data_IF_246428170523
#
_entry.id   IF_246428170523
#
_cell.length_a   1.000
_cell.length_b   1.000
_cell.length_c   1.000
_cell.angle_alpha   90.00
_cell.angle_beta   90.00
_cell.angle_gamma   90.00
#
_symmetry.space_group_name_H-M   'P 1'
#
loop_
_entity.id
_entity.type
_entity.pdbx_description
1 polymer ?
#
# COMPACT_ATOMS: atom_id res chain seq x y z
N UNK A 1 1.97 -4.13 -6.18
CA UNK A 1 2.26 -2.88 -5.03
C UNK A 1 4.25 -2.52 -4.77
N UNK A 2 5.06 -3.81 -5.47
CA UNK A 2 6.36 -2.51 -6.47
C UNK A 2 6.11 -1.31 -7.00
N UNK A 3 5.61 -1.40 -7.96
CA UNK A 3 5.36 -0.03 -8.19
C UNK A 3 4.61 1.02 -7.46
N UNK A 4 4.18 0.64 -6.92
CA UNK A 4 3.16 1.48 -5.82
C UNK A 4 4.59 2.73 -4.85
N UNK A 5 5.10 1.17 -4.70
CA UNK A 5 6.17 1.71 -3.60
C UNK A 5 7.22 2.55 -4.33
N UNK A 6 7.83 2.09 -4.91
CA UNK A 6 9.04 2.89 -6.43
C UNK A 6 8.38 4.82 -6.04
N UNK A 7 6.58 4.38 -7.06
CA UNK A 7 6.19 5.82 -7.40
C UNK A 7 6.05 6.76 -6.47
N UNK A 8 5.66 6.22 -4.96
CA UNK A 8 5.95 6.85 -3.80
C UNK A 8 7.01 7.44 -3.43
N UNK A 9 7.85 6.40 -3.57
CA UNK A 9 9.70 7.21 -2.99
C UNK A 9 10.15 7.74 -3.74
N UNK A 10 9.78 8.25 -5.23
CA UNK A 10 9.87 8.65 -6.75
C UNK A 10 9.22 10.47 -6.34
N UNK A 11 7.84 10.05 -5.86
CA UNK A 11 7.31 11.08 -6.16
C UNK A 11 6.62 11.17 -4.62
N UNK A 12 7.08 11.60 -2.96
CA UNK A 12 6.84 11.68 -2.15
C UNK A 12 5.41 12.33 -1.75
N UNK A 13 5.15 13.43 -2.64
CA UNK A 13 3.56 14.27 -2.88
C UNK A 13 2.74 13.39 -3.03
N UNK A 14 3.00 12.24 -3.44
CA UNK A 14 1.75 11.35 -4.35
C UNK A 14 1.15 10.60 -2.59
N UNK A 15 1.84 10.81 -1.49
CA UNK A 15 0.76 10.53 -0.55
C UNK A 15 -0.67 11.29 -0.76
N UNK A 16 -0.92 12.04 -1.03
CA UNK A 16 -2.05 13.08 -0.65
C UNK A 16 -2.96 12.22 -1.71
N UNK A 17 -2.91 11.13 -2.35
CA UNK A 17 -3.72 10.15 -3.10
C UNK A 17 -3.85 9.04 -2.48
N UNK A 18 -3.63 8.89 -1.08
CA UNK A 18 -3.64 7.43 -0.33
C UNK A 18 -4.46 7.77 0.39
N UNK A 19 -5.59 6.55 0.17
CA UNK A 19 -7.04 6.67 1.15
C UNK A 19 -6.31 6.56 2.48
N UNK A 20 -7.67 6.14 3.59
CA UNK A 20 -7.32 5.41 4.79
C UNK A 20 -7.26 4.37 4.35
N UNK A 21 -6.03 3.81 5.05
CA UNK A 21 -5.43 2.38 5.24
C UNK A 21 -5.71 1.16 6.30
N UNK A 22 -6.82 2.03 7.20
CA UNK A 22 -6.95 1.09 8.31
C UNK A 22 -7.05 -0.01 8.22
N UNK A 23 -8.37 -0.06 7.43
CA UNK A 23 -8.84 -1.62 7.07
C UNK A 23 -8.14 -2.46 6.67
N UNK A 24 -7.04 -2.17 6.12
CA UNK A 24 -6.29 -3.01 5.41
C UNK A 24 -4.46 -3.61 6.24
N UNK A 25 -4.65 -2.38 7.24
CA UNK A 25 -3.41 -2.72 8.09
C UNK A 25 -3.12 -3.97 8.67
N UNK A 26 -3.76 -4.72 9.11
CA UNK A 26 -3.49 -5.83 9.17
C UNK A 26 -3.84 -6.99 8.17
N UNK A 27 -4.17 -6.84 6.73
CA UNK A 27 -4.02 -8.00 5.85
C UNK A 27 -2.27 -8.33 5.95
N UNK A 28 -2.26 -9.47 5.95
CA UNK A 28 -0.64 -10.33 5.86
C UNK A 28 -0.29 -10.57 4.48
N UNK A 29 -0.45 -9.29 3.35
CA UNK A 29 0.15 -9.60 2.50
C UNK A 29 1.86 -8.96 2.21
N UNK A 30 2.57 -9.89 1.59
CA UNK A 30 3.77 -9.52 1.40
C UNK A 30 3.87 -7.91 0.70
N UNK A 31 4.96 -7.48 1.03
CA UNK A 31 5.09 -5.84 1.04
C UNK A 31 4.48 -4.76 1.67
N UNK A 32 3.15 -5.18 2.41
CA UNK A 32 2.39 -4.09 2.58
C UNK A 32 2.73 -3.70 4.09
N UNK A 33 3.41 -4.29 4.84
CA UNK A 33 4.40 -2.92 5.88
C UNK A 33 5.30 -2.23 5.36
N UNK A 34 5.71 -2.48 4.40
CA UNK A 34 6.83 -1.67 3.97
C UNK A 34 5.78 -0.56 3.07
N UNK A 35 4.99 -1.23 2.04
CA UNK A 35 4.42 0.41 1.73
C UNK A 35 3.45 1.09 2.89
N UNK A 36 2.96 0.74 4.13
CA UNK A 36 2.87 1.78 4.82
C UNK A 36 3.85 2.27 5.37
N UNK A 37 5.08 1.39 5.89
CA UNK A 37 6.01 2.37 6.46
C UNK A 37 6.54 3.64 5.40
N UNK A 38 6.42 3.38 4.70
CA UNK A 38 6.67 4.40 3.23
C UNK A 38 5.63 5.74 3.54
N UNK A 39 4.75 5.16 3.49
CA UNK A 39 3.11 5.76 3.79
C UNK A 39 2.95 6.75 4.90
N UNK A 40 3.34 5.95 6.02
CA UNK A 40 3.32 6.64 7.38
C UNK A 40 4.65 7.68 7.34
N UNK A 41 5.86 7.65 6.90
CA UNK A 41 6.76 8.31 6.83
C UNK A 41 6.70 9.79 6.00
N UNK A 42 6.13 9.43 5.10
CA UNK A 42 5.23 10.41 3.70
C UNK A 42 4.27 11.58 4.33
N UNK A 43 3.43 10.83 5.46
CA UNK A 43 2.48 11.53 5.94
C UNK A 43 3.37 12.30 7.27
N UNK A 44 3.54 11.46 7.88
CA UNK A 44 4.82 12.69 8.96
C UNK A 44 5.73 13.72 8.21
N UNK A 45 6.05 13.36 7.48
CA UNK A 45 7.52 14.48 6.67
C UNK A 45 6.92 15.20 5.15
N UNK A 46 5.61 15.89 5.66
CA UNK A 46 5.32 16.87 3.97
C UNK A 46 6.85 17.72 3.39
N UNK A 47 6.46 17.78 2.31
CA UNK A 47 7.38 18.08 1.17
C UNK A 47 9.17 17.28 1.52
N UNK A 48 9.13 16.25 2.07
CA UNK A 48 10.24 15.18 1.83
C UNK A 48 10.37 15.10 1.04
N UNK A 49 12.08 15.32 0.34
CA UNK A 49 12.73 14.96 -0.94
C UNK A 49 12.89 13.49 -0.95
N UNK A 50 12.68 12.72 -1.98
CA UNK A 50 13.32 11.10 -1.98
C UNK A 50 14.44 11.05 -1.09
N UNK A 51 15.79 11.65 -1.78
CA UNK A 51 16.97 11.44 -0.88
C UNK A 51 16.51 11.34 0.99
N UNK A 52 15.84 12.44 1.08
CA UNK A 52 15.69 12.71 2.98
C UNK A 52 14.87 11.72 3.23
N UNK A 53 13.95 10.81 2.23
CA UNK A 53 12.63 9.83 3.05
C UNK A 53 13.64 8.67 2.55
N UNK A 54 14.78 8.66 1.64
CA UNK A 54 15.75 7.28 1.93
C UNK A 54 16.85 7.18 3.43
N UNK A 55 16.96 8.26 3.65
CA UNK A 55 17.47 8.40 4.99
C UNK A 55 16.82 7.53 6.06
N UNK A 56 15.92 7.68 6.22
CA UNK A 56 14.75 6.92 7.34
C UNK A 56 15.32 5.34 7.59
N UNK A 57 15.85 5.07 5.87
CA UNK A 57 16.28 3.60 6.52
C UNK A 57 17.42 3.34 6.09
N UNK A 58 18.11 3.89 6.29
CA UNK A 58 19.98 3.56 6.27
C UNK A 58 20.45 2.78 7.38
N UNK A 59 21.20 2.17 7.21
CA UNK A 59 21.43 0.44 7.80
C UNK A 59 20.73 -0.24 8.23
N UNK A 60 19.10 -0.07 7.32
CA UNK A 60 18.07 -0.73 8.15
C UNK A 60 18.13 -2.29 6.80
N UNK A 61 17.26 -3.29 7.19
CA UNK A 61 17.03 -4.68 6.34
C UNK A 61 16.74 -3.79 5.08
N UNK A 62 15.99 -2.72 4.52
CA UNK A 62 14.99 -2.72 3.72
C UNK A 62 15.79 -1.52 3.49
N UNK A 63 16.98 -1.22 3.54
CA UNK A 63 17.56 0.26 2.86
C UNK A 63 18.16 -0.04 1.04
N UNK A 64 18.56 -1.55 0.74
CA UNK A 64 19.02 -1.93 -0.89
C UNK A 64 17.79 -1.97 -1.35
N UNK A 65 16.62 -2.42 -0.82
CA UNK A 65 15.45 -2.71 -1.62
C UNK A 65 14.60 -1.60 -1.98
N UNK A 66 14.65 -0.28 -0.85
CA UNK A 66 13.81 0.88 -1.11
C UNK A 66 15.14 1.42 -2.21
N UNK A 67 16.22 1.70 -2.14
CA UNK A 67 17.22 2.47 -3.02
C UNK A 67 17.16 1.86 -4.01
N UNK A 68 16.58 0.82 -4.70
CA UNK A 68 16.87 -0.30 -6.11
C UNK A 68 14.92 0.00 -6.55
N UNK A 69 13.95 0.67 -5.85
CA UNK A 69 12.55 0.61 -6.03
C UNK A 69 12.75 2.43 -6.00
N UNK A 70 13.51 3.51 -5.75
CA UNK A 70 13.67 4.36 -5.81
C UNK A 70 14.40 4.95 -7.15
N UNK A 71 15.05 3.90 -7.61
CA UNK A 71 16.54 4.35 -8.37
C UNK A 71 15.68 3.51 -9.80
N UNK A 72 14.27 2.89 -9.73
CA UNK A 72 13.60 1.79 -10.56
C UNK A 72 12.72 2.79 -12.14
N UNK A 73 13.68 2.63 -13.18
CA UNK A 73 12.82 3.31 -14.45
C UNK A 73 11.53 2.36 -14.47
N UNK A 74 10.47 3.09 -14.03
CA UNK A 74 9.29 2.42 -14.06
C UNK A 74 8.66 2.49 -15.74
N UNK A 75 8.50 1.50 -16.65
CA UNK A 75 7.96 1.49 -17.85
C UNK A 75 6.75 1.92 -17.80
N UNK A 76 6.52 3.42 -18.58
CA UNK A 76 5.41 4.03 -19.35
C UNK A 76 5.47 2.98 -20.41
N UNK A 77 3.84 2.53 -20.72
CA UNK A 77 3.27 1.60 -22.09
C UNK A 77 2.68 3.22 -22.95
N UNK A 78 2.53 4.26 -22.49
CA UNK A 78 1.97 5.22 -23.50
C UNK A 78 3.07 6.63 -23.11
N UNK A 79 3.46 7.37 -24.15
CA UNK A 79 4.43 8.50 -24.19
C UNK A 79 3.32 9.67 -23.48
N UNK A 80 2.27 8.87 -23.36
CA UNK A 80 1.40 10.27 -22.29
C UNK A 80 0.54 9.97 -21.05
N UNK A 81 1.00 8.42 -20.46
CA UNK A 81 1.35 7.73 -19.10
C UNK A 81 1.16 9.28 -18.17
N UNK A 82 0.48 9.26 -17.32
CA UNK A 82 0.92 10.12 -16.05
C UNK A 82 1.24 9.34 -15.19
N UNK A 83 2.32 9.79 -14.70
CA UNK A 83 3.02 8.87 -12.93
C UNK A 83 1.92 9.05 -12.15
N UNK A 84 1.19 9.87 -11.89
CA UNK A 84 -0.11 10.05 -10.78
C UNK A 84 -1.54 8.91 -11.52
N UNK A 85 -1.69 8.60 -12.85
CA UNK A 85 -2.51 7.81 -12.69
C UNK A 85 -2.26 6.20 -12.73
N UNK A 86 -0.43 6.00 -13.04
CA UNK A 86 0.21 4.43 -13.03
C UNK A 86 -0.25 4.41 -11.18
N UNK A 87 0.15 5.41 -10.38
CA UNK A 87 0.60 5.49 -9.19
C UNK A 87 -1.04 4.88 -9.02
N UNK A 88 -1.97 5.78 -9.08
CA UNK A 88 -3.93 5.35 -8.63
C UNK A 88 -4.08 4.53 -8.96
N UNK A 89 -3.71 4.10 -10.52
CA UNK A 89 -4.34 2.44 -10.86
C UNK A 89 -3.76 0.97 -10.11
N UNK A 90 -2.37 1.50 -9.59
CA UNK A 90 -1.32 0.31 -9.25
C UNK A 90 -1.54 0.27 -8.00
N UNK A 91 -2.59 1.34 -7.25
CA UNK A 91 -2.77 1.49 -5.74
C UNK A 91 -3.97 1.08 -5.67
N UNK A 92 -4.65 1.16 -6.35
CA UNK A 92 -6.32 0.39 -6.04
C UNK A 92 -6.33 -1.15 -6.24
N UNK A 93 -5.22 -1.00 -7.44
CA UNK A 93 -5.10 -2.98 -7.53
C UNK A 93 -4.53 -3.52 -6.05
N UNK A 94 -3.47 -2.46 -5.48
CA UNK A 94 -2.76 -3.48 -4.17
C UNK A 94 -3.83 -2.88 -3.15
N UNK A 95 -4.89 -2.02 -2.75
CA UNK A 95 -6.07 -1.90 -1.81
C UNK A 95 -6.91 -3.64 -2.19
N UNK A 96 -7.17 -3.33 -3.77
CA UNK A 96 -7.86 -4.56 -3.58
C UNK A 96 -7.69 -5.74 -3.48
N UNK A 97 -6.78 -5.83 -3.63
CA UNK A 97 -5.87 -7.46 -2.89
C UNK A 97 -5.95 -7.55 -1.81
N UNK A 98 -5.50 -6.17 -0.88
CA UNK A 98 -5.71 -6.56 0.83
C UNK A 98 -7.20 -6.63 1.01
N UNK A 99 -7.38 -6.01 0.72
CA UNK A 99 -9.49 -6.30 0.96
C UNK A 99 -9.74 -7.84 0.53
N UNK A 100 -9.91 -8.29 -0.35
CA UNK A 100 -9.83 -9.41 -0.98
C UNK A 100 -9.22 -10.83 -0.09
N UNK A 101 -7.98 -10.25 0.44
CA UNK A 101 -7.08 -11.39 1.39
C UNK A 101 -7.45 -10.96 2.86
N UNK A 102 -8.06 -10.31 3.33
CA UNK A 102 -8.49 -10.26 4.48
C UNK A 102 -10.18 -10.65 3.80
N UNK A 103 -10.91 -10.41 3.31
CA UNK A 103 -12.18 -11.23 3.41
C UNK A 103 -11.93 -12.93 3.43
N UNK A 104 -11.16 -13.55 2.69
CA UNK A 104 -10.30 -14.52 3.18
C UNK A 104 -10.05 -15.22 4.48
N UNK A 105 -9.08 -14.14 4.75
CA UNK A 105 -9.30 -14.32 6.03
C UNK A 105 -9.94 -14.56 7.27
N UNK A 106 -11.06 -13.64 7.24
CA UNK A 106 -12.19 -13.85 7.97
C UNK A 106 -13.15 -14.66 7.74
N UNK A 107 -13.30 -15.02 6.39
CA UNK A 107 -13.95 -16.48 6.21
C UNK A 107 -13.05 -17.73 6.74
N UNK A 108 -12.00 -17.78 6.08
CA UNK A 108 -12.11 -19.00 6.99
C UNK A 108 -11.56 -18.69 8.80
N UNK A 109 -11.12 -18.05 9.20
CA UNK A 109 -11.39 -18.06 10.53
C UNK A 109 -13.28 -18.37 11.20
N UNK A 110 -13.98 -17.97 10.23
CA UNK A 110 -15.45 -17.79 10.11
C UNK A 110 -15.83 -19.88 10.39
N UNK A 111 -15.58 -19.97 9.54
CA UNK A 111 -15.73 -21.58 9.43
C UNK A 111 -15.00 -22.74 10.44
N UNK A 112 -13.44 -21.88 10.62
CA UNK A 112 -12.63 -22.98 11.87
C UNK A 112 -13.20 -22.53 13.29
N UNK A 113 -12.84 -21.68 13.49
CA UNK A 113 -13.35 -20.84 15.38
C UNK A 113 -14.98 -20.45 15.41
N UNK A 114 -15.43 -19.59 14.34
CA UNK A 114 -16.07 -18.17 14.38
C UNK A 114 -15.52 -16.93 14.38
N UNK A 115 -16.20 -15.63 14.15
CA UNK A 115 -16.14 -14.34 13.86
C UNK A 115 -16.76 -13.75 15.17
N UNK A 116 -15.96 -12.80 15.93
CA UNK A 116 -16.67 -11.76 16.96
C UNK A 116 -17.52 -11.11 16.36
N UNK A 117 -18.09 -9.85 16.83
CA UNK A 117 -19.44 -9.22 16.30
C UNK A 117 -18.15 -8.12 15.42
N UNK A 118 -16.95 -7.56 15.73
CA UNK A 118 -16.60 -6.68 15.36
C UNK A 118 -16.12 -7.31 13.72
N UNK A 119 -15.39 -8.18 14.31
CA UNK A 119 -14.88 -8.86 12.95
C UNK A 119 -15.92 -9.08 11.88
N UNK A 120 -17.07 -9.56 12.03
CA UNK A 120 -18.64 -10.30 11.34
C UNK A 120 -18.91 -7.97 10.92
N UNK A 121 -18.69 -7.65 11.50
CA UNK A 121 -19.08 -6.13 10.66
C UNK A 121 -18.00 -5.61 10.08
N UNK A 122 -16.61 -5.62 10.17
CA UNK A 122 -15.55 -5.93 9.18
C UNK A 122 -16.06 -6.35 7.76
N UNK A 123 -15.85 -7.46 8.10
CA UNK A 123 -16.68 -8.62 6.71
C UNK A 123 -17.60 -8.16 6.03
N UNK A 124 -18.40 -7.39 6.46
CA UNK A 124 -19.83 -7.04 5.77
C UNK A 124 -19.24 -5.68 4.99
N UNK A 125 -18.48 -4.89 6.00
CA UNK A 125 -17.87 -3.82 5.28
C UNK A 125 -17.07 -3.93 4.49
N UNK A 126 -16.16 -4.90 4.43
CA UNK A 126 -15.37 -5.38 2.79
C UNK A 126 -15.79 -5.60 2.42
N UNK A 127 -17.10 -6.59 2.04
CA UNK A 127 -17.45 -7.27 1.07
C UNK A 127 -18.47 -6.12 0.43
N UNK A 128 -18.94 -4.79 0.93
CA UNK A 128 -19.85 -3.67 0.31
C UNK A 128 -18.23 -2.82 -0.42
N UNK A 129 -17.15 -2.32 0.26
CA UNK A 129 -16.19 -2.48 -0.42
C UNK A 129 -16.12 -2.73 -1.87
N UNK A 130 -15.80 -4.58 -2.21
CA UNK A 130 -15.72 -4.52 -3.07
C UNK A 130 -16.74 -4.88 -4.11
N UNK A 131 -17.85 -4.43 -3.95
CA UNK A 131 -18.96 -4.51 -4.54
C UNK A 131 -19.24 -2.91 -5.80
N UNK A 132 -18.70 -1.90 -4.76
CA UNK A 132 -18.64 -0.06 -5.44
C UNK A 132 -17.80 -0.17 -6.08
#
# INVERSE_FOLDING_TARGET
MRVVIALLLQNPQFVGFVPNLDSIRQTNLPGLSLLLDVVDKCLNHPHISTGQLLEHWRNQKDERILSLLASWDIPTYKEEDNLEDIFCDSLDKVIYQCIERQIETLQAKERSIGLSVDEKRELLALMLDLKA
#
